data_IF_873983490509
#
_entry.id   IF_873983490509
#
_cell.length_a   1.000
_cell.length_b   1.000
_cell.length_c   1.000
_cell.angle_alpha   90.00
_cell.angle_beta   90.00
_cell.angle_gamma   90.00
#
_symmetry.space_group_name_H-M   'P 1'
#
loop_
_entity.id
_entity.type
_entity.pdbx_description
1 polymer ?
#
# COMPACT_ATOMS: atom_id res chain seq x y z
N UNK A 1 -2.70 2.72 17.63
CA UNK A 1 -1.44 3.28 18.34
C UNK A 1 -1.55 4.53 17.18
N UNK A 2 -0.82 5.41 18.11
CA UNK A 2 -1.10 7.47 17.88
C UNK A 2 0.00 7.31 17.75
N UNK A 3 1.23 6.53 17.75
CA UNK A 3 2.67 7.19 17.50
C UNK A 3 3.08 6.44 16.29
N UNK A 4 3.50 7.55 14.81
CA UNK A 4 4.16 6.98 13.74
C UNK A 4 4.68 6.07 13.72
N UNK A 5 6.09 5.38 14.51
CA UNK A 5 7.45 4.49 14.54
C UNK A 5 6.07 2.96 14.97
N UNK A 6 5.15 2.91 15.70
CA UNK A 6 4.61 1.91 15.87
C UNK A 6 3.69 1.27 14.78
N UNK A 7 2.64 2.63 14.27
CA UNK A 7 1.87 2.17 13.24
C UNK A 7 3.06 1.50 11.91
N UNK A 8 4.22 1.98 11.55
CA UNK A 8 5.37 1.85 10.95
C UNK A 8 5.55 0.37 11.25
N UNK A 9 6.01 0.02 12.39
CA UNK A 9 6.35 -0.88 12.80
C UNK A 9 5.16 -2.35 12.52
N UNK A 10 4.12 -2.16 12.58
CA UNK A 10 3.09 -2.82 12.71
C UNK A 10 2.68 -2.79 11.35
N UNK A 11 2.93 -1.63 10.10
CA UNK A 11 2.53 -2.22 8.78
C UNK A 11 3.82 -3.34 8.33
N UNK A 12 4.92 -3.20 8.72
CA UNK A 12 6.08 -4.19 8.37
C UNK A 12 6.37 -5.56 8.75
N UNK A 13 5.39 -5.13 9.96
CA UNK A 13 4.77 -6.71 10.92
C UNK A 13 4.39 -7.73 9.24
N UNK A 14 3.51 -6.71 8.85
CA UNK A 14 2.24 -7.58 7.98
C UNK A 14 3.30 -7.95 6.65
N UNK A 15 3.86 -6.94 6.22
CA UNK A 15 4.46 -7.27 5.08
C UNK A 15 5.34 -8.28 4.87
N UNK A 16 6.02 -8.29 5.98
CA UNK A 16 7.20 -9.23 5.88
C UNK A 16 6.57 -10.72 6.59
N UNK A 17 5.44 -10.93 7.37
CA UNK A 17 4.36 -11.72 7.71
C UNK A 17 3.56 -12.64 6.51
N UNK A 18 3.46 -11.80 5.54
CA UNK A 18 2.75 -12.14 3.87
C UNK A 18 3.63 -13.11 3.26
N UNK A 19 5.21 -13.07 3.13
CA UNK A 19 6.31 -13.20 2.39
C UNK A 19 6.48 -14.46 2.06
N UNK A 20 6.42 -15.53 3.26
CA UNK A 20 6.54 -16.87 2.89
C UNK A 20 5.08 -17.78 2.48
N UNK A 21 4.19 -16.55 2.63
CA UNK A 21 2.64 -17.08 2.22
C UNK A 21 2.88 -17.18 0.71
N UNK A 22 2.84 -16.21 0.41
CA UNK A 22 2.99 -15.61 -0.86
C UNK A 22 4.36 -16.90 -1.67
N UNK A 23 5.15 -17.18 -1.33
CA UNK A 23 6.44 -18.17 -1.54
C UNK A 23 5.93 -19.45 -1.45
N UNK A 24 5.20 -20.06 -0.65
CA UNK A 24 4.69 -21.28 0.10
C UNK A 24 4.87 -22.43 -0.93
N UNK A 25 4.49 -22.57 -2.16
CA UNK A 25 4.85 -23.10 -3.16
C UNK A 25 5.83 -23.46 -4.21
N UNK A 26 7.07 -22.10 -3.73
CA UNK A 26 8.36 -22.74 -4.47
C UNK A 26 8.47 -22.20 -6.41
N UNK A 27 7.35 -22.66 -6.44
CA UNK A 27 7.22 -22.28 -7.89
C UNK A 27 8.09 -21.04 -7.98
N UNK A 28 8.77 -20.96 -9.03
CA UNK A 28 9.55 -19.62 -9.84
C UNK A 28 8.50 -18.36 -9.95
N UNK A 29 7.26 -18.78 -10.38
CA UNK A 29 5.98 -17.24 -10.44
C UNK A 29 5.70 -16.98 -9.09
N UNK A 30 5.75 -18.15 -8.31
CA UNK A 30 4.99 -17.59 -6.52
C UNK A 30 6.47 -16.62 -6.24
N UNK A 31 7.85 -16.90 -6.37
CA UNK A 31 9.00 -16.18 -5.96
C UNK A 31 9.07 -15.04 -6.57
N UNK A 32 9.07 -14.70 -8.16
CA UNK A 32 8.77 -13.48 -8.38
C UNK A 32 7.70 -12.90 -7.99
N UNK A 33 6.46 -13.14 -7.92
CA UNK A 33 5.16 -12.48 -7.25
C UNK A 33 6.03 -12.23 -5.70
N UNK A 34 6.52 -12.84 -4.54
CA UNK A 34 6.89 -12.70 -3.54
C UNK A 34 7.73 -11.12 -3.83
N UNK A 35 9.13 -11.50 -4.55
CA UNK A 35 9.75 -10.22 -5.00
C UNK A 35 9.40 -8.85 -5.32
N UNK A 36 8.35 -8.98 -6.24
CA UNK A 36 7.65 -7.77 -6.41
C UNK A 36 7.00 -6.88 -5.39
N UNK A 37 6.46 -7.81 -4.62
CA UNK A 37 5.37 -7.56 -3.51
C UNK A 37 5.95 -7.00 -2.21
N UNK A 38 7.64 -7.89 -2.26
CA UNK A 38 8.70 -7.21 -1.54
C UNK A 38 9.17 -5.58 -2.21
N UNK A 39 9.35 -5.65 -2.64
CA UNK A 39 9.93 -4.51 -3.31
C UNK A 39 9.06 -3.02 -3.44
N UNK A 40 8.05 -3.64 -3.90
CA UNK A 40 7.10 -2.37 -3.64
C UNK A 40 6.50 -2.31 -2.39
N UNK A 41 6.52 -2.67 -1.47
CA UNK A 41 5.64 -2.79 -0.26
C UNK A 41 7.19 -2.01 0.97
N UNK A 42 8.19 -2.35 0.54
CA UNK A 42 9.63 -1.79 1.20
C UNK A 42 9.65 -0.50 1.03
N UNK A 43 9.53 0.00 -0.59
CA UNK A 43 9.72 0.98 -1.23
C UNK A 43 8.51 1.93 -0.33
N UNK A 44 7.55 1.63 -0.22
CA UNK A 44 6.11 2.17 0.06
C UNK A 44 6.50 2.60 2.11
N UNK A 45 6.78 1.39 2.30
CA UNK A 45 7.12 1.40 4.17
C UNK A 45 8.45 2.74 4.12
N UNK A 46 9.55 2.61 3.38
CA UNK A 46 10.56 3.67 3.89
C UNK A 46 9.75 4.93 3.74
N UNK A 47 9.37 5.47 2.34
CA UNK A 47 8.63 6.28 1.71
C UNK A 47 7.40 6.59 2.82
N UNK A 48 6.82 6.24 4.07
CA UNK A 48 5.60 6.25 4.60
C UNK A 48 6.67 6.61 6.54
N UNK A 49 7.71 6.10 6.07
CA UNK A 49 8.93 6.56 7.43
C UNK A 49 9.61 7.77 7.31
N UNK A 50 9.90 8.12 5.87
CA UNK A 50 10.40 9.47 5.13
C UNK A 50 9.40 10.53 5.70
N UNK A 51 8.24 10.34 5.05
CA UNK A 51 7.19 11.37 5.51
C UNK A 51 7.08 11.79 6.92
N UNK A 52 6.98 10.67 8.18
CA UNK A 52 6.83 10.97 9.68
C UNK A 52 8.10 11.54 9.82
N UNK A 53 9.00 10.85 9.48
CA UNK A 53 10.54 12.06 9.71
C UNK A 53 10.61 13.24 9.56
N UNK A 54 10.02 13.28 8.43
CA UNK A 54 10.37 14.80 7.77
C UNK A 54 9.04 15.90 7.86
N UNK A 55 8.01 15.44 8.62
CA UNK A 55 6.62 15.99 9.89
C UNK A 55 7.41 16.11 11.17
N UNK A 56 8.18 15.39 11.45
CA UNK A 56 8.54 15.68 13.28
C UNK A 56 9.86 16.75 13.30
N UNK A 57 10.43 16.86 12.29
CA UNK A 57 11.61 17.44 12.11
C UNK A 57 10.96 19.16 11.95
N UNK A 58 9.68 19.37 10.81
CA UNK A 58 9.24 20.80 11.35
C UNK A 58 8.56 20.74 12.39
N UNK A 59 7.93 20.06 13.02
CA UNK A 59 6.87 20.16 13.96
C UNK A 59 6.96 19.59 15.36
N UNK A 60 8.42 19.24 15.63
CA UNK A 60 8.59 18.00 16.64
C UNK A 60 7.74 16.95 17.15
N UNK A 61 6.68 16.78 16.47
CA UNK A 61 5.50 15.42 17.17
C UNK A 61 5.64 14.57 16.40
N UNK A 62 5.30 13.31 16.40
CA UNK A 62 5.53 12.08 16.20
C UNK A 62 3.99 11.43 16.13
N UNK A 63 3.04 12.43 16.41
CA UNK A 63 1.94 11.79 16.55
C UNK A 63 1.14 11.60 15.38
N UNK A 64 0.25 10.90 15.19
CA UNK A 64 -0.53 10.13 13.70
C UNK A 64 -1.19 11.36 13.50
N UNK A 65 -1.76 11.80 14.26
CA UNK A 65 -2.72 12.93 14.25
C UNK A 65 -2.28 14.30 13.50
N UNK A 66 -1.05 14.71 14.12
CA UNK A 66 -0.30 15.70 13.31
C UNK A 66 0.88 15.53 12.44
N UNK A 67 -0.44 15.47 11.70
CA UNK A 67 0.48 15.55 10.31
C UNK A 67 0.07 16.63 9.85
N UNK A 68 0.81 18.11 9.41
CA UNK A 68 0.40 19.09 9.06
C UNK A 68 1.54 19.84 8.28
N UNK A 69 2.64 19.35 7.86
CA UNK A 69 3.31 19.62 6.38
C UNK A 69 3.13 19.23 5.13
N UNK A 70 2.96 19.61 4.27
CA UNK A 70 2.15 20.18 3.06
C UNK A 70 3.00 18.77 2.06
N UNK A 71 4.04 18.73 2.52
CA UNK A 71 5.25 17.68 1.51
C UNK A 71 5.22 16.08 2.65
N UNK A 72 4.99 16.06 3.64
CA UNK A 72 4.77 15.30 4.39
C UNK A 72 3.17 14.40 3.75
N UNK A 73 2.57 15.20 4.31
CA UNK A 73 1.32 14.70 3.55
C UNK A 73 1.07 14.44 2.14
N UNK A 74 1.92 14.97 1.16
CA UNK A 74 2.13 14.10 -0.16
C UNK A 74 2.88 12.77 -0.11
N UNK A 75 3.77 12.62 0.71
CA UNK A 75 4.69 11.45 0.30
C UNK A 75 3.66 10.39 1.49
N UNK A 76 3.04 10.71 2.41
CA UNK A 76 1.89 9.98 3.04
C UNK A 76 1.18 9.18 2.04
N UNK A 77 0.52 9.98 1.08
CA UNK A 77 -0.83 9.77 0.30
C UNK A 77 0.21 8.65 -0.91
N UNK A 78 1.30 9.25 -1.53
CA UNK A 78 1.93 8.27 -2.13
C UNK A 78 2.44 7.06 -1.44
N UNK A 79 3.03 6.69 -0.34
CA UNK A 79 3.27 5.64 0.69
C UNK A 79 1.87 4.75 0.72
N UNK A 80 0.78 5.26 1.16
CA UNK A 80 -0.42 4.34 1.08
C UNK A 80 -0.63 4.48 0.06
N UNK A 81 -0.83 5.04 -1.29
CA UNK A 81 -1.38 4.82 -2.65
C UNK A 81 -0.30 3.63 -3.12
N UNK A 82 1.12 3.65 -2.86
CA UNK A 82 2.04 2.39 -3.04
C UNK A 82 1.60 0.98 -2.45
N UNK A 83 0.88 1.29 -1.06
CA UNK A 83 0.68 0.31 -0.45
C UNK A 83 -0.84 -0.57 -0.63
N UNK A 84 -1.68 0.08 -1.13
CA UNK A 84 -3.49 0.13 -1.43
C UNK A 84 -2.88 -0.43 -2.74
N UNK A 85 -1.93 0.18 -4.06
CA UNK A 85 -2.11 0.07 -5.32
C UNK A 85 -3.06 0.37 -6.14
N UNK A 86 -2.65 1.92 -5.45
CA UNK A 86 -3.89 2.41 -6.73
C UNK A 86 -2.98 3.60 -7.84
N UNK A 87 -3.77 3.78 -8.61
CA UNK A 87 -2.60 4.69 -9.92
C UNK A 87 -2.09 5.51 -9.56
N UNK A 88 -0.87 5.62 -10.01
CA UNK A 88 -0.07 4.92 -11.19
C UNK A 88 0.67 3.61 -10.19
N UNK A 89 0.08 3.29 -8.86
CA UNK A 89 1.55 2.19 -8.87
C UNK A 89 0.95 0.70 -8.32
N UNK A 90 -0.53 0.84 -9.62
CA UNK A 90 -1.10 -0.71 -9.41
C UNK A 90 -0.57 -1.85 -10.24
N UNK A 91 0.43 -1.49 -10.73
CA UNK A 91 0.76 -2.71 -11.75
C UNK A 91 1.30 -3.95 -10.88
N UNK A 92 2.04 -4.07 -9.04
CA UNK A 92 2.20 -5.30 -9.04
C UNK A 92 0.86 -5.77 -8.46
N UNK A 93 0.08 -5.18 -7.84
CA UNK A 93 -1.21 -6.43 -7.96
C UNK A 93 -1.79 -7.01 -8.68
N UNK A 94 -1.94 -6.64 -10.16
CA UNK A 94 -2.51 -8.13 -11.02
C UNK A 94 -1.29 -9.58 -11.04
N UNK A 95 -0.11 -8.98 -11.19
CA UNK A 95 0.82 -9.91 -11.14
C UNK A 95 1.41 -10.84 -9.61
N UNK A 96 1.34 -9.87 -8.60
CA UNK A 96 1.21 -11.12 -7.39
C UNK A 96 -0.18 -11.69 -6.94
N UNK A 97 -1.40 -11.44 -7.58
CA UNK A 97 -2.42 -12.29 -7.69
C UNK A 97 -2.15 -13.33 -8.31
N UNK A 98 -2.13 -13.05 -9.44
CA UNK A 98 -1.90 -14.56 -10.21
C UNK A 98 -0.49 -15.26 -10.03
N UNK A 99 0.39 -14.98 -9.20
CA UNK A 99 1.58 -15.75 -9.21
C UNK A 99 1.01 -16.48 -7.78
N UNK A 100 0.40 -16.15 -6.78
CA UNK A 100 0.05 -16.86 -5.28
C UNK A 100 -1.49 -17.52 -5.92
N UNK A 101 -1.53 -18.34 -4.04
CA UNK A 101 -2.78 -19.17 -4.59
C UNK A 101 -4.05 -18.59 -3.99
N UNK A 102 -5.15 -19.05 -4.84
CA UNK A 102 -6.40 -18.25 -3.69
C UNK A 102 -6.75 -17.88 -2.40
N UNK A 103 -6.16 -18.78 -2.09
CA UNK A 103 -6.18 -18.32 -0.12
C UNK A 103 -5.56 -16.56 -0.11
N UNK A 104 -4.19 -16.99 -0.31
CA UNK A 104 -3.25 -15.72 -0.22
C UNK A 104 -3.66 -14.91 -1.20
N UNK A 105 -4.62 -14.81 -1.92
CA UNK A 105 -5.10 -13.73 -2.68
C UNK A 105 -6.34 -13.31 -2.18
N UNK A 106 -6.72 -13.77 -1.62
CA UNK A 106 -7.98 -13.16 -0.83
C UNK A 106 -7.55 -12.56 0.75
N UNK A 107 -6.97 -13.41 1.12
CA UNK A 107 -6.01 -12.40 2.09
C UNK A 107 -5.39 -11.32 1.82
N UNK A 108 -4.77 -11.08 0.64
CA UNK A 108 -4.38 -9.68 0.40
C UNK A 108 -5.25 -8.71 -0.63
N UNK A 109 -6.18 -9.15 -0.80
CA UNK A 109 -7.05 -8.13 -1.31
C UNK A 109 -8.03 -8.23 -0.25
N UNK A 110 -8.25 -8.39 1.05
CA UNK A 110 -9.29 -8.17 1.80
C UNK A 110 -7.96 -7.54 3.36
N UNK A 111 -7.39 -8.45 4.19
CA UNK A 111 -7.21 -7.86 5.70
C UNK A 111 -5.97 -7.10 4.68
N UNK A 112 -5.25 -7.45 4.25
CA UNK A 112 -3.81 -6.45 3.92
C UNK A 112 -4.34 -5.36 3.46
N UNK A 113 -5.34 -4.74 3.22
CA UNK A 113 -5.91 -3.47 2.62
C UNK A 113 -6.31 -2.91 3.64
N UNK A 114 -6.76 -3.32 5.31
CA UNK A 114 -6.90 -2.95 6.26
C UNK A 114 -6.14 -1.79 7.33
N UNK A 115 -5.21 -2.05 7.32
CA UNK A 115 -4.09 -1.62 8.31
C UNK A 115 -3.21 0.18 6.76
N UNK A 116 -3.51 0.24 5.78
CA UNK A 116 -3.27 1.50 5.42
C UNK A 116 -4.56 1.93 4.98
N UNK A 117 -5.68 1.21 5.22
CA UNK A 117 -7.20 2.02 4.99
C UNK A 117 -7.54 3.15 6.73
N UNK A 118 -6.74 2.16 7.47
CA UNK A 118 -7.36 2.77 8.86
C UNK A 118 -6.13 3.97 8.80
N UNK A 119 -4.62 4.59 8.36
CA UNK A 119 -3.92 5.63 8.88
C UNK A 119 -4.56 6.65 7.71
N UNK A 120 -5.14 6.01 6.45
CA UNK A 120 -5.58 7.02 5.79
C UNK A 120 -6.81 7.81 6.54
N UNK A 121 -7.54 6.70 7.21
CA UNK A 121 -8.72 7.11 7.72
C UNK A 121 -8.42 8.46 8.55
N UNK A 122 -7.25 8.21 9.83
CA UNK A 122 -7.01 8.60 10.49
C UNK A 122 -5.87 10.43 10.45
N UNK A 123 -5.33 10.47 8.77
CA UNK A 123 -4.79 11.16 8.73
C UNK A 123 -5.81 11.85 7.50
N UNK A 124 -7.03 11.50 7.21
CA UNK A 124 -7.43 12.02 6.19
C UNK A 124 -8.08 13.87 6.32
N UNK A 125 -8.29 14.08 7.40
CA UNK A 125 -8.33 15.71 7.83
C UNK A 125 -7.17 16.64 7.21
N UNK A 126 -5.87 16.09 6.89
CA UNK A 126 -4.81 17.14 6.36
C UNK A 126 -4.44 16.54 5.03
N UNK A 127 -4.85 15.60 4.45
CA UNK A 127 -4.72 15.04 3.25
C UNK A 127 -4.90 15.57 2.40
N UNK A 128 -4.57 16.07 0.83
CA UNK A 128 -5.40 16.96 -0.49
C UNK A 128 -6.59 16.18 -0.94
N UNK A 129 -7.54 16.38 -0.45
CA UNK A 129 -8.78 15.97 -1.13
C UNK A 129 -8.89 15.59 -2.73
N UNK A 130 -8.24 16.97 -3.82
CA UNK A 130 -8.10 17.09 -4.45
C UNK A 130 -7.39 16.08 -5.42
N UNK A 131 -5.88 15.85 -4.78
CA UNK A 131 -5.43 14.23 -5.09
C UNK A 131 -6.12 13.07 -4.73
N UNK A 132 -6.64 12.91 -3.62
CA UNK A 132 -7.36 12.07 -3.13
C UNK A 132 -8.45 11.40 -4.29
N UNK A 133 -9.19 12.08 -4.70
CA UNK A 133 -10.07 11.84 -5.62
C UNK A 133 -9.90 12.19 -6.82
N UNK A 134 -8.58 12.29 -7.46
CA UNK A 134 -8.09 12.31 -8.70
C UNK A 134 -7.10 10.67 -8.93
N UNK A 135 -6.91 10.50 -7.22
CA UNK A 135 -6.05 9.02 -7.73
C UNK A 135 -7.35 8.00 -7.57
N UNK A 136 -8.66 8.32 -6.93
CA UNK A 136 -9.71 7.40 -6.96
C UNK A 136 -10.50 7.41 -8.35
N UNK A 137 -10.42 8.33 -8.91
CA UNK A 137 -11.28 8.30 -10.28
C UNK A 137 -10.23 7.51 -11.48
N UNK A 138 -8.95 7.89 -11.45
CA UNK A 138 -8.19 7.54 -12.41
C UNK A 138 -8.13 5.81 -11.61
N UNK A 139 -7.83 5.40 -10.75
CA UNK A 139 -8.16 4.11 -10.15
C UNK A 139 -9.43 3.22 -10.87
N UNK A 140 -10.62 4.02 -10.49
CA UNK A 140 -11.47 3.14 -11.34
C UNK A 140 -11.49 3.29 -12.72
N UNK A 141 -11.23 3.55 -13.27
CA UNK A 141 -10.59 3.90 -14.29
C UNK A 141 -9.99 2.90 -15.21
N UNK A 142 -9.05 2.63 -14.92
CA UNK A 142 -8.09 2.00 -15.21
C UNK A 142 -8.26 0.65 -14.66
N UNK A 143 -8.71 0.61 -13.61
CA UNK A 143 -8.80 -1.22 -13.21
C UNK A 143 -10.27 -1.40 -14.03
N UNK A 144 -11.03 -0.58 -14.15
CA UNK A 144 -12.28 -1.10 -15.11
C UNK A 144 -11.78 -1.06 -16.51
N UNK A 145 -11.10 -0.91 -17.24
CA UNK A 145 -10.50 -0.78 -18.82
C UNK A 145 -9.95 -2.31 -18.77
N UNK A 146 -8.57 -2.55 -17.73
CA UNK A 146 -7.79 -3.78 -17.24
C UNK A 146 -8.72 -4.66 -17.60
N UNK A 147 -9.50 -4.69 -16.90
CA UNK A 147 -9.74 -5.88 -15.97
C UNK A 147 -10.80 -6.78 -17.25
N UNK A 148 -11.39 -5.60 -18.14
CA UNK A 148 -12.31 -6.10 -19.32
C UNK A 148 -10.99 -7.05 -20.64
N UNK A 149 -9.79 -7.26 -20.17
CA UNK A 149 -8.82 -7.73 -21.40
C UNK A 149 -8.31 -8.94 -20.64
N UNK A 150 -8.70 -9.18 -19.36
CA UNK A 150 -8.48 -10.25 -18.96
C UNK A 150 -9.51 -11.86 -18.82
N UNK A 151 -8.92 -13.10 -19.28
CA UNK A 151 -9.23 -14.06 -18.97
C UNK A 151 -8.61 -14.81 -17.71
N UNK A 152 -8.09 -14.56 -16.87
CA UNK A 152 -7.81 -15.24 -15.83
C UNK A 152 -8.39 -14.48 -14.79
N UNK A 153 -8.94 -15.11 -13.74
CA UNK A 153 -10.16 -14.88 -12.54
C UNK A 153 -9.33 -14.56 -11.53
N UNK A 154 -7.94 -14.15 -11.22
CA UNK A 154 -6.87 -13.51 -10.15
C UNK A 154 -6.76 -12.65 -10.92
N UNK A 155 -6.73 -11.46 -12.28
CA UNK A 155 -6.30 -10.57 -12.58
C UNK A 155 -7.64 -9.86 -12.66
N UNK A 156 -8.91 -10.63 -13.28
CA UNK A 156 -10.53 -9.76 -13.00
C UNK A 156 -10.46 -9.32 -11.76
#
# INVERSE_FOLDING_TARGET
SNHWIMAWAGLEINTLAILPLISKSHHPRAIEAATKYFLTQAAASTLLLFSSMNNAWYTGQWDITQLTHPTSCLMLTAAISMKLGLVPFHFWFPEVMQGTSLIIGLLLSTAMKFPPITLLYMTSPSLNPTLLTTLAILSVAVGGWMGLNQTQIRKI
#
